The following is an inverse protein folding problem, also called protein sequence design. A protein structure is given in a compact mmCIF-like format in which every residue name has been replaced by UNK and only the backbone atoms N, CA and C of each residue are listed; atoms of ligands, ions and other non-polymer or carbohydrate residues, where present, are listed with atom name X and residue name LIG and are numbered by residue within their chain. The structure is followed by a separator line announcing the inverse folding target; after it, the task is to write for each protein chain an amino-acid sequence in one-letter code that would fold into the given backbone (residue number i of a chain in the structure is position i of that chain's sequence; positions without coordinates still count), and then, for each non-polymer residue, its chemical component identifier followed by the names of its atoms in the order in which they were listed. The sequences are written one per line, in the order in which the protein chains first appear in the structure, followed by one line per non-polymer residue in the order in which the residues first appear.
data_IF_134132380341
#
_entry.id   IF_134132380341
#
_cell.length_a   1.000
_cell.length_b   1.000
_cell.length_c   1.000
_cell.angle_alpha   90.00
_cell.angle_beta   90.00
_cell.angle_gamma   90.00
#
_symmetry.space_group_name_H-M   'P 1'
#
loop_
_entity.id
_entity.type
_entity.pdbx_description
1 polymer ?
#
# COMPACT_ATOMS: atom_id res chain seq x y z
N UNK A 1 41.97 2.05 -6.53
CA UNK A 1 40.93 2.19 -6.12
C UNK A 1 39.83 3.61 -7.14
N UNK A 2 39.21 3.34 -7.01
CA UNK A 2 38.14 4.89 -7.80
C UNK A 2 37.07 5.17 -7.05
N UNK A 3 37.23 6.32 -6.11
CA UNK A 3 36.32 7.22 -5.66
C UNK A 3 35.21 6.93 -6.06
N UNK A 4 33.91 6.52 -4.54
CA UNK A 4 32.94 7.06 -4.70
C UNK A 4 32.29 7.97 -5.41
N UNK A 5 31.38 7.56 -6.54
CA UNK A 5 30.48 8.84 -7.21
C UNK A 5 29.74 9.18 -5.70
N UNK A 6 29.34 10.53 -5.55
CA UNK A 6 28.47 11.07 -5.04
C UNK A 6 27.53 11.76 -5.09
N UNK A 7 26.09 11.78 -5.87
CA UNK A 7 25.54 12.76 -6.50
C UNK A 7 25.15 13.66 -5.47
N UNK A 8 25.25 14.97 -5.60
CA UNK A 8 25.42 16.13 -4.90
C UNK A 8 23.88 16.51 -4.85
N UNK A 9 22.91 16.50 -5.75
CA UNK A 9 21.60 16.33 -5.92
C UNK A 9 20.86 16.16 -4.75
N UNK A 10 19.59 17.16 -4.11
CA UNK A 10 18.67 16.70 -2.99
C UNK A 10 17.66 15.92 -3.64
N UNK A 11 16.83 14.57 -2.58
CA UNK A 11 16.64 13.39 -2.97
C UNK A 11 14.86 14.37 -4.19
N UNK A 12 14.73 13.50 -4.86
CA UNK A 12 13.46 13.55 -6.30
C UNK A 12 12.48 13.00 -5.19
N UNK A 13 11.50 13.93 -5.08
CA UNK A 13 10.33 13.69 -4.67
C UNK A 13 9.15 13.29 -5.26
N UNK A 14 8.74 11.68 -5.48
CA UNK A 14 7.55 11.05 -6.57
C UNK A 14 6.43 11.18 -6.11
N UNK A 15 5.57 11.90 -6.44
CA UNK A 15 3.87 11.89 -5.88
C UNK A 15 3.58 10.56 -5.58
N UNK A 16 3.14 10.19 -5.02
CA UNK A 16 2.27 9.11 -4.15
C UNK A 16 1.07 8.42 -5.34
N UNK A 17 1.33 8.04 -6.10
CA UNK A 17 -0.13 7.80 -7.20
C UNK A 17 -1.42 6.96 -6.03
N UNK A 18 -2.46 7.63 -6.58
CA UNK A 18 -4.06 7.39 -5.87
C UNK A 18 -4.13 5.45 -6.08
N UNK A 19 -3.55 5.29 -6.67
CA UNK A 19 -3.89 3.36 -7.52
C UNK A 19 -3.02 2.46 -6.30
N UNK A 20 -2.10 2.78 -5.63
CA UNK A 20 -1.45 2.35 -4.65
C UNK A 20 -2.11 2.45 -3.19
N UNK A 21 -3.41 3.25 -2.89
CA UNK A 21 -4.20 3.16 -1.93
C UNK A 21 -5.53 2.09 -1.85
N UNK A 22 -6.10 2.39 -3.48
CA UNK A 22 -6.45 1.49 -3.90
C UNK A 22 -6.86 0.23 -3.47
N UNK A 23 -7.53 -0.74 -4.01
CA UNK A 23 -7.49 -2.36 -3.39
C UNK A 23 -9.40 -2.83 -2.69
N UNK A 24 -9.40 -3.59 -4.24
CA UNK A 24 -10.97 -4.02 -3.69
C UNK A 24 -11.31 -4.75 -3.23
N UNK A 25 -11.79 -5.29 -1.55
CA UNK A 25 -11.55 -6.46 -0.85
C UNK A 25 -12.90 -7.53 -1.83
N UNK A 26 -11.88 -8.68 -1.99
CA UNK A 26 -12.80 -9.73 -2.20
C UNK A 26 -14.21 -9.98 -1.51
N UNK A 27 -15.23 -10.76 -2.42
CA UNK A 27 -16.85 -10.83 -2.11
C UNK A 27 -16.37 -12.05 -1.06
N UNK A 28 -16.63 -11.89 -0.09
CA UNK A 28 -17.07 -13.12 1.55
C UNK A 28 -15.59 -13.07 1.81
N UNK A 29 -14.72 -12.70 1.59
CA UNK A 29 -13.55 -12.67 2.44
C UNK A 29 -13.54 -11.83 3.88
N UNK A 30 -13.62 -11.99 5.31
CA UNK A 30 -13.45 -11.65 6.46
C UNK A 30 -12.17 -10.69 6.62
N UNK A 31 -10.84 -10.71 5.75
CA UNK A 31 -9.89 -10.31 5.97
C UNK A 31 -9.92 -9.15 5.28
N UNK A 32 -10.28 -9.38 3.74
CA UNK A 32 -9.72 -7.95 2.59
C UNK A 32 -11.02 -6.86 3.65
N UNK A 33 -12.42 -7.73 4.20
CA UNK A 33 -13.33 -6.47 4.60
C UNK A 33 -12.62 -6.03 5.79
N UNK A 34 -12.12 -6.25 7.00
CA UNK A 34 -11.32 -5.57 7.76
C UNK A 34 -10.17 -5.24 7.49
N UNK A 35 -9.03 -5.63 6.54
CA UNK A 35 -8.14 -4.46 5.87
C UNK A 35 -8.86 -3.54 4.93
N UNK A 36 -9.84 -3.20 4.37
CA UNK A 36 -10.76 -2.46 3.79
C UNK A 36 -10.89 -0.95 4.80
N UNK A 37 -11.72 -1.63 6.03
CA UNK A 37 -11.68 -0.65 7.19
C UNK A 37 -10.70 -0.05 7.74
N UNK A 38 -9.46 -0.62 8.18
CA UNK A 38 -8.17 -0.34 8.58
C UNK A 38 -7.92 0.46 7.94
N UNK A 39 -7.68 0.52 6.44
CA UNK A 39 -7.51 1.42 5.60
C UNK A 39 -8.21 2.85 5.61
N UNK A 40 -9.58 3.04 5.82
CA UNK A 40 -10.20 4.08 5.83
C UNK A 40 -10.27 4.74 6.92
N UNK A 41 -9.90 3.79 7.91
CA UNK A 41 -9.17 4.52 9.65
C UNK A 41 -7.74 4.91 9.14
N UNK A 42 -7.08 4.54 8.82
CA UNK A 42 -5.67 5.36 8.79
C UNK A 42 -5.75 6.57 7.66
N UNK A 43 -6.28 6.08 6.81
CA UNK A 43 -6.74 7.73 5.71
C UNK A 43 -7.58 8.82 6.65
N UNK A 44 -8.08 8.59 7.68
CA UNK A 44 -9.17 9.32 8.35
C UNK A 44 -7.73 10.13 9.46
N UNK A 45 -7.09 9.67 10.01
CA UNK A 45 -5.90 9.41 10.84
C UNK A 45 -4.94 10.51 10.01
N UNK A 46 -5.25 10.39 8.79
CA UNK A 46 -3.78 10.72 7.89
C UNK A 46 -2.50 10.28 7.92
N UNK A 47 -2.62 8.60 8.19
CA UNK A 47 -1.48 7.72 8.33
C UNK A 47 -1.54 7.08 7.01
N UNK A 48 -0.89 7.80 6.08
CA UNK A 48 -0.48 7.39 4.52
C UNK A 48 -0.14 5.69 4.60
N UNK A 49 1.08 5.77 5.74
CA UNK A 49 1.90 4.39 6.08
C UNK A 49 0.98 3.08 5.38
N UNK A 50 0.07 3.28 7.29
CA UNK A 50 -0.84 1.91 7.15
C UNK A 50 -1.69 1.93 6.16
N UNK A 51 -2.41 3.09 5.88
CA UNK A 51 -3.21 2.75 4.06
C UNK A 51 -2.60 2.19 3.08
N UNK A 52 -1.48 2.12 2.90
CA UNK A 52 -0.75 1.51 1.86
C UNK A 52 -0.14 0.27 2.18
N UNK A 53 -0.14 -0.47 3.73
CA UNK A 53 0.03 -1.42 4.17
C UNK A 53 -1.09 -2.34 3.56
N UNK A 54 -2.26 -1.65 4.07
CA UNK A 54 -3.47 -2.50 4.20
C UNK A 54 -3.71 -2.70 2.76
N UNK A 55 -3.49 -1.85 1.62
CA UNK A 55 -4.07 -2.16 0.67
C UNK A 55 -3.32 -2.85 -0.17
N UNK A 56 -1.47 -3.08 0.15
CA UNK A 56 -0.86 -4.41 -0.45
C UNK A 56 -1.42 -5.34 -0.49
N UNK A 57 -1.88 -5.44 1.18
CA UNK A 57 -2.39 -6.62 1.89
C UNK A 57 -3.89 -6.89 1.02
N UNK A 58 -4.48 -6.40 0.86
CA UNK A 58 -5.61 -6.88 -0.18
C UNK A 58 -5.38 -7.19 -1.20
N UNK A 59 -5.02 -6.11 -1.96
CA UNK A 59 -4.23 -6.74 -3.69
C UNK A 59 -3.85 -8.28 -3.77
N UNK A 60 -2.24 -8.23 -2.44
CA UNK A 60 -1.89 -9.60 -2.36
C UNK A 60 -2.57 -11.07 -1.30
N UNK A 61 -3.47 -10.75 -1.24
CA UNK A 61 -4.29 -11.35 -0.29
C UNK A 61 -4.91 -12.72 -1.27
N UNK A 62 -4.03 -13.58 -1.38
CA UNK A 62 -4.64 -14.77 -2.12
C UNK A 62 -6.04 -15.35 -1.58
N UNK A 63 -6.95 -15.66 -2.62
CA UNK A 63 -7.89 -16.23 -2.38
C UNK A 63 -8.00 -17.41 -3.18
N UNK A 64 -7.77 -18.11 -2.13
CA UNK A 64 -7.62 -19.82 -2.94
C UNK A 64 -9.40 -20.20 -3.53
N UNK A 65 -9.27 -19.42 -5.15
CA UNK A 65 -10.09 -20.17 -5.47
C UNK A 65 -10.46 -21.67 -5.46
N UNK A 66 -11.59 -22.28 -4.44
CA UNK A 66 -12.20 -23.63 -4.53
C UNK A 66 -11.96 -23.83 -5.86
N UNK A 67 -11.91 -24.83 -6.34
CA UNK A 67 -12.36 -25.52 -8.18
C UNK A 67 -14.02 -25.78 -7.52
#
# INVERSE_FOLDING_TARGET
MTEPRTYPSPPVELPIDPWLLEGTPAPHCKVCAALAREREEALAYGDRSKAFEASAEIRNHRHVSTP
#
